data_IF_290977445336
#
_entry.id   IF_290977445336
#
_cell.length_a   1.000
_cell.length_b   1.000
_cell.length_c   1.000
_cell.angle_alpha   90.00
_cell.angle_beta   90.00
_cell.angle_gamma   90.00
#
_symmetry.space_group_name_H-M   'P 1'
#
loop_
_entity.id
_entity.type
_entity.pdbx_description
1 polymer ?
#
# COMPACT_ATOMS: atom_id res chain seq x y z
N UNK A 1 -7.00 1.78 0.88
CA UNK A 1 -7.90 2.29 1.81
C UNK A 1 -9.28 1.25 1.36
N UNK A 2 -10.11 1.26 0.72
CA UNK A 2 -10.85 0.28 0.64
C UNK A 2 -11.23 -1.06 1.11
N UNK A 3 -10.33 -1.61 1.22
CA UNK A 3 -10.04 -3.02 1.51
C UNK A 3 -10.19 -3.01 3.18
N UNK A 4 -9.34 -2.11 4.16
CA UNK A 4 -9.23 -1.89 5.19
C UNK A 4 -10.57 -1.23 5.99
N UNK A 5 -11.37 -0.50 5.38
CA UNK A 5 -12.66 0.38 5.64
C UNK A 5 -13.68 -1.20 5.32
N UNK A 6 -13.91 -1.80 4.33
CA UNK A 6 -14.51 -2.69 4.06
C UNK A 6 -14.12 -4.16 5.72
N UNK A 7 -12.84 -4.02 6.05
CA UNK A 7 -12.79 -4.91 7.07
C UNK A 7 -12.63 -4.44 8.51
N UNK A 8 -12.85 -2.95 8.23
CA UNK A 8 -13.63 -2.44 9.37
C UNK A 8 -15.34 -2.41 9.80
N UNK A 9 -15.57 -1.99 8.74
CA UNK A 9 -17.04 -2.48 8.98
C UNK A 9 -17.31 -3.47 8.98
N UNK A 10 -16.81 -5.07 8.51
CA UNK A 10 -17.21 -6.23 8.73
C UNK A 10 -16.96 -6.66 10.34
N UNK A 11 -15.48 -6.50 10.87
CA UNK A 11 -15.17 -6.72 11.93
C UNK A 11 -16.27 -5.97 13.12
N UNK A 12 -16.44 -4.56 12.83
CA UNK A 12 -17.28 -4.17 14.21
C UNK A 12 -18.96 -4.66 14.03
N UNK A 13 -19.46 -4.96 12.54
CA UNK A 13 -20.76 -5.58 12.78
C UNK A 13 -21.18 -7.09 12.39
N UNK A 14 -20.34 -7.96 12.42
CA UNK A 14 -20.50 -9.20 12.22
C UNK A 14 -19.41 -10.20 12.25
N UNK A 15 -18.23 -9.86 13.37
CA UNK A 15 -17.38 -10.37 13.47
C UNK A 15 -17.40 -11.24 15.08
N UNK A 16 -17.46 -12.08 15.55
CA UNK A 16 -17.30 -12.71 16.79
C UNK A 16 -15.95 -12.86 17.61
N UNK A 17 -16.32 -12.35 18.86
CA UNK A 17 -14.95 -12.45 19.70
C UNK A 17 -14.53 -13.53 19.86
N UNK A 18 -12.98 -14.59 19.95
CA UNK A 18 -12.70 -15.60 20.24
C UNK A 18 -12.62 -15.64 21.41
N UNK A 19 -13.55 -16.87 22.03
CA UNK A 19 -13.56 -17.53 22.88
C UNK A 19 -13.21 -17.87 23.96
N UNK A 20 -11.69 -17.56 24.08
CA UNK A 20 -10.97 -17.12 25.01
C UNK A 20 -10.34 -15.92 25.09
N UNK A 21 -10.78 -14.70 24.03
CA UNK A 21 -10.55 -13.27 24.45
C UNK A 21 -10.63 -12.32 25.67
N UNK A 22 -11.14 -12.94 26.49
CA UNK A 22 -11.92 -12.27 27.36
C UNK A 22 -13.13 -11.07 27.62
N UNK A 23 -13.17 -10.96 26.04
CA UNK A 23 -13.77 -9.31 25.66
C UNK A 23 -15.14 -10.12 24.81
N UNK A 24 -16.32 -8.62 25.12
CA UNK A 24 -17.44 -8.83 24.49
C UNK A 24 -17.49 -8.54 22.91
N UNK A 25 -16.96 -7.70 22.49
CA UNK A 25 -16.39 -7.30 21.14
C UNK A 25 -15.39 -7.50 20.30
N UNK A 26 -15.34 -7.74 19.48
CA UNK A 26 -14.12 -8.60 18.98
C UNK A 26 -13.66 -7.45 18.94
N UNK A 27 -13.87 -5.69 18.51
CA UNK A 27 -13.01 -4.71 18.15
C UNK A 27 -12.35 -4.14 19.54
N UNK A 28 -12.48 -4.83 20.45
CA UNK A 28 -11.60 -4.61 21.99
C UNK A 28 -10.85 -5.62 21.79
N UNK A 29 -10.89 -6.60 21.30
CA UNK A 29 -9.63 -8.19 21.44
C UNK A 29 -8.37 -6.78 21.06
N UNK A 30 -7.63 -7.50 21.60
CA UNK A 30 -6.12 -6.45 22.09
C UNK A 30 -5.15 -7.15 20.52
N UNK A 31 -5.16 -8.15 20.09
CA UNK A 31 -4.73 -8.49 19.01
C UNK A 31 -5.44 -7.83 17.50
N UNK A 32 -6.62 -8.11 17.32
CA UNK A 32 -7.54 -7.19 15.84
C UNK A 32 -6.85 -6.09 16.18
N UNK A 33 -7.04 -5.38 17.41
CA UNK A 33 -6.61 -3.88 17.64
C UNK A 33 -5.18 -3.74 17.41
N UNK A 34 -3.88 -4.49 17.57
CA UNK A 34 -2.52 -4.53 17.38
C UNK A 34 -2.64 -4.40 15.47
N UNK A 35 -3.33 -5.59 15.12
CA UNK A 35 -3.54 -5.68 13.67
C UNK A 35 -3.90 -4.77 12.72
N UNK A 36 -4.90 -4.16 13.02
CA UNK A 36 -5.70 -2.63 12.81
C UNK A 36 -4.42 -1.74 12.90
N UNK A 37 -3.88 -1.45 14.04
CA UNK A 37 -2.73 -0.36 14.13
C UNK A 37 -1.68 -0.59 13.19
N UNK A 38 -1.30 -2.03 13.03
CA UNK A 38 0.18 -1.97 11.79
C UNK A 38 -0.29 -1.80 10.59
N UNK A 39 -1.85 -2.29 10.00
CA UNK A 39 -2.22 -1.88 8.45
C UNK A 39 -2.41 -0.62 8.57
N UNK A 40 -3.15 0.32 9.60
CA UNK A 40 -2.96 1.49 9.50
C UNK A 40 -1.81 2.19 9.18
N UNK A 41 -0.79 1.68 9.79
CA UNK A 41 0.55 2.31 9.86
C UNK A 41 0.88 2.26 9.15
N UNK A 42 0.85 0.94 8.49
CA UNK A 42 1.66 0.85 6.75
C UNK A 42 0.87 1.84 5.89
N UNK A 43 -0.27 1.63 5.29
CA UNK A 43 -1.66 2.21 4.92
C UNK A 43 -0.83 4.43 5.13
N UNK A 44 -0.40 4.88 6.19
CA UNK A 44 -0.13 5.60 6.12
C UNK A 44 0.84 6.39 5.90
N UNK A 45 2.66 5.60 5.71
CA UNK A 45 3.59 5.45 4.95
C UNK A 45 3.22 5.51 3.77
N UNK A 46 2.20 4.56 3.50
CA UNK A 46 2.10 4.74 1.64
C UNK A 46 1.45 5.67 1.30
N UNK A 47 0.73 6.37 1.81
CA UNK A 47 0.13 7.57 2.02
C UNK A 47 1.19 8.66 1.74
N UNK A 48 1.85 9.41 2.78
CA UNK A 48 2.61 10.12 3.04
C UNK A 48 3.78 10.51 1.82
N UNK A 49 4.10 8.83 1.45
CA UNK A 49 5.19 8.61 -0.05
C UNK A 49 4.58 9.26 -1.02
N UNK A 50 2.95 8.66 -1.18
CA UNK A 50 2.11 9.32 -2.40
C UNK A 50 1.90 10.84 -2.55
N UNK A 51 1.34 11.26 -1.52
CA UNK A 51 1.71 12.81 -1.26
C UNK A 51 2.80 13.47 -1.74
N UNK A 52 3.96 12.99 -1.63
CA UNK A 52 5.14 13.64 -1.45
C UNK A 52 5.20 13.19 -3.09
N UNK A 53 5.22 12.42 -3.62
CA UNK A 53 5.46 12.33 -5.24
C UNK A 53 4.70 13.16 -5.57
N UNK A 54 3.63 12.90 -5.28
CA UNK A 54 2.38 14.40 -6.11
C UNK A 54 3.09 15.26 -6.20
N UNK A 55 3.47 15.80 -5.42
CA UNK A 55 3.78 17.27 -4.84
C UNK A 55 5.39 17.58 -5.81
N UNK A 56 6.45 16.26 -5.97
CA UNK A 56 7.43 16.68 -6.52
C UNK A 56 6.78 16.66 -8.14
N UNK A 57 5.75 15.86 -8.83
CA UNK A 57 5.23 15.98 -10.07
C UNK A 57 4.80 16.79 -10.02
N UNK A 58 4.35 18.00 -9.60
CA UNK A 58 3.56 19.36 -9.81
C UNK A 58 4.78 20.17 -9.85
N UNK A 59 5.61 20.20 -8.86
CA UNK A 59 6.35 21.11 -8.96
C UNK A 59 7.22 21.13 -10.55
N UNK A 60 8.01 19.82 -11.10
CA UNK A 60 8.16 19.40 -12.19
C UNK A 60 7.64 19.73 -13.54
N UNK A 61 6.24 19.37 -13.10
CA UNK A 61 4.93 19.96 -14.67
C UNK A 61 5.29 21.49 -14.42
N UNK A 62 5.50 22.24 -13.50
CA UNK A 62 5.68 23.62 -13.56
C UNK A 62 6.49 24.48 -14.09
N UNK A 63 8.04 23.51 -14.22
CA UNK A 63 9.16 23.97 -14.72
C UNK A 63 8.62 23.57 -16.51
N UNK A 64 7.61 23.24 -16.92
CA UNK A 64 7.66 22.48 -18.39
C UNK A 64 8.61 22.16 -19.14
N UNK A 65 8.94 23.15 -20.17
CA UNK A 65 10.24 22.41 -20.95
C UNK A 65 11.57 23.10 -20.08
N UNK A 66 11.51 23.65 -19.03
CA UNK A 66 12.91 23.96 -17.84
C UNK A 66 13.14 22.83 -17.10
N UNK A 67 12.63 22.09 -17.20
CA UNK A 67 12.87 20.77 -16.45
C UNK A 67 13.64 19.90 -16.88
N UNK A 68 14.82 20.10 -15.77
CA UNK A 68 16.17 19.23 -16.39
C UNK A 68 16.16 17.64 -15.90
N UNK A 69 17.31 16.90 -16.50
CA UNK A 69 17.04 15.92 -16.47
C UNK A 69 17.53 15.11 -14.98
N UNK A 70 18.23 15.89 -14.03
CA UNK A 70 18.06 15.27 -12.54
C UNK A 70 16.94 15.70 -12.10
N UNK A 71 16.29 16.73 -12.27
CA UNK A 71 14.73 17.40 -11.66
C UNK A 71 14.11 16.13 -12.02
N UNK A 72 13.87 15.46 -12.82
CA UNK A 72 13.41 14.33 -13.28
C UNK A 72 13.50 13.10 -13.07
N UNK A 73 14.79 13.30 -12.56
CA UNK A 73 15.27 12.07 -12.00
C UNK A 73 14.95 11.94 -10.45
N UNK A 74 14.96 12.50 -9.64
CA UNK A 74 14.60 12.78 -8.30
C UNK A 74 13.22 12.82 -8.34
N UNK A 75 11.84 13.12 -9.53
CA UNK A 75 10.89 12.65 -9.75
C UNK A 75 10.48 11.44 -9.35
N UNK A 76 11.51 10.68 -10.52
CA UNK A 76 11.07 9.11 -10.68
C UNK A 76 11.17 8.90 -9.29
N UNK A 77 12.65 8.72 -9.14
CA UNK A 77 12.86 8.19 -7.85
C UNK A 77 11.54 8.08 -6.44
N UNK A 78 10.93 9.74 -6.53
CA UNK A 78 9.62 9.89 -5.31
C UNK A 78 8.92 8.31 -5.74
N UNK A 79 8.56 8.62 -7.35
CA UNK A 79 7.28 8.00 -7.68
C UNK A 79 7.89 6.37 -7.29
N UNK A 80 8.92 5.54 -7.73
CA UNK A 80 9.19 4.65 -7.27
C UNK A 80 9.54 4.30 -5.92
N UNK A 81 9.70 5.15 -5.08
CA UNK A 81 9.38 4.92 -3.61
C UNK A 81 7.76 4.67 -3.16
N UNK A 82 7.34 5.40 -3.49
CA UNK A 82 5.60 5.90 -3.46
C UNK A 82 5.28 4.57 -3.99
N UNK A 83 5.42 4.21 -5.49
CA UNK A 83 5.02 2.97 -5.99
C UNK A 83 5.04 1.34 -4.96
N UNK A 84 6.86 1.24 -4.82
CA UNK A 84 6.93 0.48 -4.18
C UNK A 84 6.36 -0.32 -2.64
N UNK A 85 6.13 1.19 -1.55
CA UNK A 85 5.80 1.10 -0.53
C UNK A 85 4.09 1.15 -0.47
N UNK A 86 3.16 1.57 -1.64
CA UNK A 86 1.84 1.28 -1.63
C UNK A 86 1.69 -0.38 -2.42
N UNK A 87 2.21 -0.55 -3.30
CA UNK A 87 1.75 -2.39 -3.29
C UNK A 87 2.54 -2.64 -2.14
N UNK A 88 3.75 -3.02 -1.17
CA UNK A 88 4.26 -3.72 -0.48
C UNK A 88 2.74 -3.96 0.95
N UNK A 89 2.28 -1.97 0.94
CA UNK A 89 1.39 -2.19 2.11
C UNK A 89 0.12 -2.87 1.87
N UNK A 90 -0.34 -2.32 0.42
CA UNK A 90 -1.73 -2.60 -0.02
C UNK A 90 -1.71 -4.42 -0.20
N UNK A 91 -0.84 -5.03 -0.79
CA UNK A 91 -0.95 -6.26 -0.59
C UNK A 91 -0.54 -7.24 0.58
N UNK A 92 0.17 -6.14 1.46
CA UNK A 92 -0.20 -6.91 3.16
C UNK A 92 -1.21 -6.82 3.33
N UNK A 93 -1.91 -5.78 3.19
CA UNK A 93 -3.55 -5.29 4.08
C UNK A 93 -4.27 -6.39 3.25
N UNK A 94 -4.39 -6.19 1.94
CA UNK A 94 -5.22 -7.22 1.26
C UNK A 94 -5.66 -8.77 1.72
N UNK A 95 -4.43 -9.02 1.91
CA UNK A 95 -4.02 -10.73 2.71
C UNK A 95 -4.62 -10.78 4.04
N UNK A 96 -4.09 -9.84 4.78
CA UNK A 96 -3.98 -9.79 6.39
C UNK A 96 -5.42 -9.32 7.01
N UNK A 97 -6.34 -8.13 6.12
CA UNK A 97 -7.59 -7.66 6.31
C UNK A 97 -8.69 -9.66 7.21
N UNK A 98 -8.34 -10.44 6.79
CA UNK A 98 -9.37 -11.85 6.91
C UNK A 98 -8.98 -12.33 8.24
N UNK A 99 -7.35 -11.86 8.77
CA UNK A 99 -7.27 -12.57 10.32
C UNK A 99 -8.22 -11.35 11.11
N UNK A 100 -8.88 -10.59 10.84
CA UNK A 100 -9.30 -9.30 11.53
C UNK A 100 -10.88 -9.66 11.46
N UNK A 101 -10.91 -9.96 10.37
CA UNK A 101 -12.68 -10.45 10.06
C UNK A 101 -13.20 -11.84 10.84
N UNK A 102 -11.84 -13.01 10.71
CA UNK A 102 -12.28 -14.48 10.73
C UNK A 102 -12.97 -15.21 9.85
N UNK A 103 -13.27 -16.46 10.14
CA UNK A 103 -13.14 -17.44 8.77
C UNK A 103 -14.21 -16.86 7.91
N UNK A 104 -15.86 -16.69 8.73
CA UNK A 104 -16.91 -16.61 8.03
C UNK A 104 -16.48 -15.20 7.31
N UNK A 105 -15.86 -14.48 7.13
CA UNK A 105 -15.65 -13.14 6.39
C UNK A 105 -14.60 -13.95 4.98
N UNK A 106 -14.83 -14.82 4.94
CA UNK A 106 -14.06 -15.96 3.38
C UNK A 106 -15.40 -16.47 2.79
N UNK A 107 -16.34 -16.16 2.72
CA UNK A 107 -17.65 -16.59 2.15
C UNK A 107 -17.90 -16.00 0.89
N UNK A 108 -17.86 -16.35 -0.41
CA UNK A 108 -18.01 -15.65 -1.48
C UNK A 108 -18.94 -14.68 -1.68
N UNK A 109 -20.02 -14.57 -1.47
CA UNK A 109 -21.03 -13.36 -1.12
C UNK A 109 -20.57 -12.16 -0.84
N UNK A 110 -19.55 -12.15 0.06
CA UNK A 110 -18.95 -11.19 1.08
C UNK A 110 -17.84 -10.11 -0.54
N UNK A 111 -17.23 -11.55 -0.97
CA UNK A 111 -15.68 -11.21 -2.03
C UNK A 111 -14.99 -10.72 -1.30
N UNK A 112 -14.57 -10.61 -0.57
CA UNK A 112 -13.37 -9.45 0.12
C UNK A 112 -12.38 -9.96 -0.76
N UNK A 113 -12.10 -11.01 -1.31
CA UNK A 113 -10.72 -11.45 -2.17
C UNK A 113 -10.29 -10.34 -3.21
N UNK A 114 -11.76 -9.71 -3.47
CA UNK A 114 -11.20 -8.96 -4.80
C UNK A 114 -10.69 -7.83 -4.82
N UNK A 115 -10.43 -7.40 -3.47
CA UNK A 115 -9.16 -6.21 -3.13
C UNK A 115 -7.75 -6.47 -3.80
N UNK A 116 -7.34 -8.04 -3.14
CA UNK A 116 -6.38 -8.58 -3.21
C UNK A 116 -6.01 -9.00 -4.66
N UNK A 117 -7.07 -9.53 -5.15
CA UNK A 117 -6.93 -10.02 -6.91
C UNK A 117 -6.55 -9.08 -7.73
N UNK A 118 -7.26 -7.89 -7.60
CA UNK A 118 -7.54 -6.92 -8.49
C UNK A 118 -5.97 -5.62 -8.37
N UNK A 119 -5.30 -6.01 -6.72
CA UNK A 119 -4.18 -5.26 -6.48
C UNK A 119 -3.52 -6.44 -7.16
N UNK A 120 -3.33 -7.49 -7.14
CA UNK A 120 -2.20 -8.34 -7.23
C UNK A 120 -1.94 -8.39 -8.43
N UNK A 121 -3.00 -8.18 -9.53
CA UNK A 121 -3.47 -8.46 -10.77
C UNK A 121 -2.81 -7.08 -11.30
N UNK A 122 -2.77 -5.85 -10.61
CA UNK A 122 -2.58 -4.48 -11.31
C UNK A 122 -0.78 -4.64 -11.23
N UNK A 123 -0.33 -4.95 -9.67
CA UNK A 123 1.10 -4.88 -9.22
C UNK A 123 1.97 -5.49 -10.35
N UNK A 124 1.46 -6.63 -10.98
CA UNK A 124 2.26 -7.37 -11.92
C UNK A 124 2.84 -6.77 -13.30
N UNK A 125 2.29 -5.27 -13.84
CA UNK A 125 2.60 -4.63 -14.97
C UNK A 125 3.78 -4.16 -15.39
N UNK A 126 4.70 -4.25 -13.70
CA UNK A 126 5.84 -3.76 -13.85
C UNK A 126 6.34 -4.18 -12.43
N UNK A 127 8.10 -5.40 -13.29
CA UNK A 127 8.41 -5.78 -11.76
C UNK A 127 8.11 -5.01 -10.66
N UNK A 128 8.30 -5.43 -9.47
CA UNK A 128 8.59 -4.36 -8.38
C UNK A 128 10.37 -4.68 -8.09
N UNK A 129 10.57 -5.87 -8.31
CA UNK A 129 12.35 -5.97 -8.27
C UNK A 129 12.91 -5.05 -8.87
N UNK A 130 12.57 -4.52 -9.91
CA UNK A 130 13.29 -3.30 -10.94
C UNK A 130 13.44 -2.17 -10.28
N UNK A 131 12.16 -1.75 -9.45
CA UNK A 131 12.17 -0.52 -8.95
C UNK A 131 12.62 -0.77 -7.52
N UNK A 132 12.96 -1.73 -7.18
CA UNK A 132 14.18 -1.66 -5.39
C UNK A 132 15.49 -1.37 -6.08
N UNK A 133 16.16 -2.46 -6.99
CA UNK A 133 17.10 -2.01 -7.76
C UNK A 133 17.30 -0.68 -8.32
N UNK A 134 16.44 0.29 -8.91
CA UNK A 134 16.31 1.73 -9.61
C UNK A 134 16.80 2.61 -8.42
N UNK A 135 16.01 2.15 -7.11
CA UNK A 135 15.92 2.84 -5.56
C UNK A 135 17.44 2.85 -5.04
N UNK A 136 17.81 1.61 -5.10
CA UNK A 136 19.22 1.01 -4.93
C UNK A 136 20.28 2.00 -5.58
N UNK A 137 20.16 2.03 -6.87
CA UNK A 137 21.42 2.15 -7.70
C UNK A 137 21.56 3.99 -7.29
N UNK A 138 20.03 4.43 -7.33
CA UNK A 138 20.25 6.13 -6.88
C UNK A 138 20.98 6.26 -5.67
N UNK A 139 21.27 5.65 -4.80
CA UNK A 139 21.04 5.88 -3.22
C UNK A 139 22.86 5.58 -2.81
N UNK A 140 23.22 4.24 -3.49
CA UNK A 140 24.19 3.95 -3.52
C UNK A 140 25.08 4.95 -4.23
N UNK A 141 25.06 4.56 -5.71
CA UNK A 141 26.05 5.07 -7.00
C UNK A 141 25.34 6.83 -7.44
N UNK A 142 24.30 7.50 -7.01
CA UNK A 142 23.66 8.51 -7.49
C UNK A 142 23.11 8.32 -9.17
N UNK A 143 23.48 7.30 -9.22
CA UNK A 143 22.71 6.87 -10.83
C UNK A 143 21.30 6.57 -11.34
N UNK A 144 20.63 7.81 -11.61
CA UNK A 144 19.21 8.29 -11.61
C UNK A 144 18.25 7.39 -12.88
N UNK A 145 17.15 6.56 -12.67
CA UNK A 145 16.67 6.06 -13.66
C UNK A 145 16.63 6.59 -15.18
N UNK A 146 17.38 5.54 -16.02
CA UNK A 146 17.11 6.17 -17.84
C UNK A 146 15.70 6.14 -18.33
N UNK A 147 15.17 7.49 -18.75
CA UNK A 147 13.91 7.10 -19.11
C UNK A 147 13.01 6.12 -20.26
N UNK A 148 12.45 5.42 -19.48
CA UNK A 148 11.57 4.76 -20.39
C UNK A 148 10.26 4.53 -20.30
N UNK A 149 9.50 3.57 -20.81
CA UNK A 149 7.92 3.26 -20.47
C UNK A 149 7.88 2.86 -18.90
N UNK A 150 8.92 2.64 -18.14
CA UNK A 150 8.76 1.80 -17.12
C UNK A 150 9.78 2.37 -16.39
N UNK A 151 10.51 3.64 -16.34
CA UNK A 151 11.11 3.84 -15.60
C UNK A 151 11.68 5.66 -15.63
#
# INVERSE_FOLDING_TARGET
>A
EGALNAAKDYTTLATRPWQTSGVDQASQDPYILQQYGELWADLQAALALADKAAEHIQIGWEKNTALTFEERGEIAIAIAAAKATAIKAGLNITNQIFDVMGARATASRYGFDRYWRDLRTFSLHDPQAYKYKALGDWLLNQNFPTPSQYS
#
